data_IF_857650851944
#
_entry.id   IF_857650851944
#
_cell.length_a   1.000
_cell.length_b   1.000
_cell.length_c   1.000
_cell.angle_alpha   90.00
_cell.angle_beta   90.00
_cell.angle_gamma   90.00
#
_symmetry.space_group_name_H-M   'P 1'
#
loop_
_entity.id
_entity.type
_entity.pdbx_description
1 polymer ?
#
# COMPACT_ATOMS: atom_id res chain seq x y z
N UNK A 1 -21.42 -1.89 2.15
CA UNK A 1 -21.45 -0.66 2.33
C UNK A 1 -22.19 0.16 2.82
N UNK A 2 -23.05 1.15 3.92
CA UNK A 2 -24.26 1.73 4.39
C UNK A 2 -23.64 3.70 3.10
N UNK A 3 -22.58 4.18 3.11
CA UNK A 3 -22.28 5.11 2.41
C UNK A 3 -20.36 5.51 1.82
N UNK A 4 -20.40 5.09 0.54
CA UNK A 4 -19.43 6.01 0.15
C UNK A 4 -19.68 7.27 -0.08
N UNK A 5 -19.23 8.23 0.24
CA UNK A 5 -20.10 9.59 -0.69
C UNK A 5 -18.63 10.42 -0.93
N UNK A 6 -18.84 10.53 -2.55
CA UNK A 6 -18.22 11.56 -2.85
C UNK A 6 -18.57 13.11 -3.00
N UNK A 7 -17.57 13.76 -1.73
CA UNK A 7 -18.39 15.43 -1.72
C UNK A 7 -17.67 16.06 -2.52
N UNK A 8 -16.83 16.09 -3.94
CA UNK A 8 -16.47 17.00 -4.66
C UNK A 8 -15.85 16.28 -5.49
N UNK A 9 -15.37 16.47 -6.79
CA UNK A 9 -14.79 15.99 -8.14
C UNK A 9 -14.38 17.80 -8.62
N UNK A 10 -12.94 16.87 -8.92
CA UNK A 10 -12.58 18.42 -9.29
C UNK A 10 -12.29 18.21 -11.08
N UNK A 11 -12.54 19.38 -11.96
CA UNK A 11 -11.62 19.24 -12.97
C UNK A 11 -10.03 18.88 -13.03
N UNK A 12 -10.05 18.00 -13.94
CA UNK A 12 -8.48 16.58 -13.70
C UNK A 12 -8.89 15.51 -13.13
N UNK A 13 -9.93 14.92 -12.57
CA UNK A 13 -10.49 13.54 -12.10
C UNK A 13 -10.15 13.31 -10.64
N UNK A 14 -9.21 14.04 -9.62
CA UNK A 14 -9.26 14.42 -7.98
C UNK A 14 -10.74 14.03 -7.21
N UNK A 15 -10.83 12.71 -6.46
CA UNK A 15 -11.87 12.77 -5.89
C UNK A 15 -11.76 13.13 -4.53
N UNK A 16 -12.49 13.72 -3.78
CA UNK A 16 -12.52 14.05 -2.12
C UNK A 16 -14.13 13.34 -1.88
N UNK A 17 -13.74 11.99 -0.77
CA UNK A 17 -15.06 11.55 0.12
C UNK A 17 -14.77 11.33 0.98
N UNK A 18 -15.84 10.52 1.51
CA UNK A 18 -15.91 10.05 3.16
C UNK A 18 -16.59 8.66 2.58
N UNK A 19 -15.68 7.46 3.32
CA UNK A 19 -15.90 6.46 3.38
C UNK A 19 -16.35 6.09 4.71
N UNK A 20 -17.98 5.94 4.87
CA UNK A 20 -18.59 5.34 6.39
C UNK A 20 -18.41 4.40 6.16
N UNK A 21 -17.54 3.22 6.79
CA UNK A 21 -17.52 1.82 7.43
C UNK A 21 -18.47 1.92 8.36
N UNK A 22 -19.52 1.07 8.31
CA UNK A 22 -20.35 0.51 8.92
C UNK A 22 -19.53 -0.50 9.89
N UNK A 23 -19.56 0.09 11.59
CA UNK A 23 -19.22 -1.11 13.02
C UNK A 23 -20.24 -2.13 12.62
N UNK A 24 -19.50 -3.59 12.35
CA UNK A 24 -20.35 -4.79 12.51
C UNK A 24 -20.76 -5.43 14.02
N UNK A 25 -19.83 -4.33 14.75
CA UNK A 25 -19.51 -4.89 16.09
C UNK A 25 -20.24 -3.87 17.11
N UNK A 26 -20.39 -2.33 17.03
CA UNK A 26 -20.80 -1.58 17.66
C UNK A 26 -21.68 -0.55 17.02
N UNK A 27 -22.39 0.55 17.95
CA UNK A 27 -23.57 1.58 17.03
C UNK A 27 -22.61 2.98 16.61
N UNK A 28 -21.59 2.61 16.07
CA UNK A 28 -21.37 4.01 15.36
C UNK A 28 -20.23 3.27 14.60
N UNK A 29 -20.73 3.85 13.12
CA UNK A 29 -19.79 3.66 11.92
C UNK A 29 -18.17 4.64 12.06
N UNK A 30 -17.06 4.54 11.33
CA UNK A 30 -15.84 4.70 11.05
C UNK A 30 -16.23 5.63 9.97
N UNK A 31 -15.69 7.16 9.79
CA UNK A 31 -15.50 7.97 8.83
C UNK A 31 -13.94 7.96 8.62
N UNK A 32 -13.99 7.49 7.24
CA UNK A 32 -12.39 8.09 6.55
C UNK A 32 -12.22 8.64 5.70
N UNK A 33 -11.74 10.00 5.56
CA UNK A 33 -11.77 10.65 4.42
C UNK A 33 -10.86 10.03 3.20
N UNK A 34 -11.23 10.44 2.04
CA UNK A 34 -10.68 9.95 1.23
C UNK A 34 -9.16 11.55 -0.03
N UNK A 35 -8.50 11.10 -0.37
CA UNK A 35 -8.34 10.21 -0.36
C UNK A 35 -7.17 9.52 1.05
N UNK A 36 -7.17 8.39 0.97
CA UNK A 36 -6.63 7.54 2.32
C UNK A 36 -5.56 6.81 2.51
N UNK A 37 -4.90 6.62 3.39
CA UNK A 37 -3.94 5.55 3.30
C UNK A 37 -4.75 4.43 4.22
N UNK A 38 -4.53 2.88 3.92
CA UNK A 38 -4.71 1.84 4.40
C UNK A 38 -3.30 1.61 5.25
N UNK A 39 -3.52 1.03 6.52
CA UNK A 39 -2.30 0.40 7.34
C UNK A 39 -2.07 -1.09 7.03
N UNK A 40 -0.80 -1.21 5.74
CA UNK A 40 -0.66 -2.40 5.83
C UNK A 40 -0.27 -3.28 7.00
N UNK A 41 -1.14 -4.87 7.49
CA UNK A 41 -0.85 -5.39 8.55
C UNK A 41 -0.63 -6.84 7.99
N UNK A 42 0.25 -7.43 9.28
CA UNK A 42 0.70 -8.71 8.98
C UNK A 42 -0.41 -9.35 10.08
N UNK A 43 -1.40 -10.46 10.01
CA UNK A 43 -2.44 -11.27 10.78
C UNK A 43 -3.05 -10.17 11.68
N UNK A 44 -3.62 -8.84 11.01
CA UNK A 44 -4.11 -8.07 11.47
C UNK A 44 -3.85 -6.81 11.94
N UNK A 45 -2.14 -6.88 12.93
CA UNK A 45 -1.54 -5.40 13.38
C UNK A 45 -0.36 -5.35 12.42
N UNK A 46 -0.11 -3.38 13.08
CA UNK A 46 0.90 -3.62 12.32
C UNK A 46 2.36 -4.49 12.30
N UNK A 47 3.36 -4.55 12.38
CA UNK A 47 4.28 -5.13 11.73
C UNK A 47 5.45 -5.11 13.31
N UNK A 48 5.61 -3.91 13.57
CA UNK A 48 6.57 -3.65 14.64
C UNK A 48 5.55 -2.70 16.11
N UNK A 49 4.76 -1.60 15.86
CA UNK A 49 3.92 -1.07 16.22
C UNK A 49 2.67 -1.70 17.18
N UNK A 50 3.25 -2.09 18.06
CA UNK A 50 2.14 -2.64 19.47
C UNK A 50 0.63 -1.99 19.45
N UNK A 51 -0.21 -3.33 19.44
CA UNK A 51 -1.89 -2.40 19.10
C UNK A 51 -1.91 -1.16 20.61
N UNK A 52 -1.10 -1.36 21.64
CA UNK A 52 -1.01 -0.05 23.24
C UNK A 52 -0.37 1.25 22.57
N UNK A 53 0.32 1.13 21.31
CA UNK A 53 0.87 2.52 20.41
C UNK A 53 0.12 2.85 19.34
N UNK A 54 -0.86 2.10 19.05
CA UNK A 54 -2.22 2.61 17.77
C UNK A 54 -2.40 3.56 17.99
N UNK A 55 -3.03 4.11 19.30
CA UNK A 55 -3.62 5.80 19.57
C UNK A 55 -2.75 6.86 19.39
N UNK A 56 -1.83 6.37 19.29
CA UNK A 56 -0.55 7.81 19.17
C UNK A 56 -0.46 7.89 17.89
N UNK A 57 -1.12 7.25 16.74
CA UNK A 57 -1.35 7.67 15.27
C UNK A 57 -2.20 8.63 15.27
N UNK A 58 -2.46 9.52 13.60
CA UNK A 58 -2.94 10.30 13.56
C UNK A 58 -4.70 9.62 13.53
N UNK A 59 -5.17 10.06 14.85
CA UNK A 59 -6.71 9.95 14.53
C UNK A 59 -7.76 11.03 13.79
N UNK A 60 -8.69 10.31 12.76
CA UNK A 60 -9.17 8.95 12.61
C UNK A 60 -8.18 8.26 11.46
N UNK A 61 -7.58 8.76 10.81
CA UNK A 61 -6.52 8.47 9.91
C UNK A 61 -5.98 7.32 9.77
N UNK A 62 -5.49 6.81 11.14
CA UNK A 62 -5.02 5.32 11.53
C UNK A 62 -6.04 4.12 11.81
N UNK A 63 -7.11 4.70 11.39
CA UNK A 63 -8.13 3.17 12.48
C UNK A 63 -8.46 2.42 10.83
N UNK A 64 -7.95 2.38 9.81
CA UNK A 64 -8.18 2.16 8.83
C UNK A 64 -7.28 0.48 8.17
N UNK A 65 -7.18 -0.45 8.63
CA UNK A 65 -6.09 -1.58 8.29
C UNK A 65 -6.20 -2.53 7.15
N UNK A 66 -5.40 -3.26 6.53
CA UNK A 66 -5.69 -3.49 5.14
C UNK A 66 -4.32 -5.01 5.76
N UNK A 67 -5.07 -6.16 5.14
CA UNK A 67 -4.35 -7.49 5.87
C UNK A 67 -4.76 -8.01 4.82
N UNK A 68 -3.92 -9.31 4.59
CA UNK A 68 -4.92 -10.43 3.62
C UNK A 68 -4.36 -11.47 4.27
N UNK A 69 -6.33 -12.20 4.17
CA UNK A 69 -6.93 -13.66 4.61
C UNK A 69 -5.40 -14.52 4.67
N UNK A 70 -4.43 -14.77 3.84
CA UNK A 70 -3.87 -15.64 3.86
C UNK A 70 -2.74 -15.65 4.74
N UNK A 71 -2.81 -14.52 5.66
CA UNK A 71 -1.60 -14.97 6.75
C UNK A 71 -2.26 -15.55 8.05
N UNK A 72 -3.23 -16.37 7.79
CA UNK A 72 -3.98 -17.42 8.80
C UNK A 72 -4.00 -18.68 7.69
N UNK A 73 -4.04 -18.90 7.05
CA UNK A 73 -3.92 -20.64 6.14
C UNK A 73 -3.05 -21.16 7.23
N UNK A 74 -1.92 -20.88 7.61
CA UNK A 74 -1.36 -22.09 8.25
C UNK A 74 -1.13 -21.77 9.72
N UNK A 75 -2.07 -21.09 10.61
CA UNK A 75 -2.47 -20.90 11.91
C UNK A 75 -3.65 -20.80 12.33
N UNK A 76 -4.77 -20.33 12.73
CA UNK A 76 -5.67 -20.00 13.48
C UNK A 76 -7.21 -20.81 12.32
N UNK A 77 -7.33 -22.23 12.57
CA UNK A 77 -8.60 -22.04 11.39
C UNK A 77 -9.80 -21.01 11.41
N UNK A 78 -10.22 -20.90 10.36
CA UNK A 78 -11.89 -19.93 10.08
C UNK A 78 -12.73 -20.18 10.82
N UNK A 79 -12.78 -21.79 11.21
CA UNK A 79 -14.17 -21.33 11.98
C UNK A 79 -13.66 -21.04 13.89
N UNK A 80 -12.01 -21.15 14.18
CA UNK A 80 -11.99 -20.45 15.63
C UNK A 80 -12.03 -18.99 15.44
N UNK A 81 -11.65 -18.32 14.31
CA UNK A 81 -11.45 -17.18 14.27
C UNK A 81 -12.86 -16.62 14.45
N UNK A 82 -14.34 -17.56 13.58
CA UNK A 82 -15.89 -17.34 13.91
C UNK A 82 -16.26 -17.41 15.36
N UNK A 83 -15.32 -18.57 16.14
CA UNK A 83 -16.07 -18.78 17.34
C UNK A 83 -15.70 -17.37 18.40
N UNK A 84 -14.36 -16.95 17.67
CA UNK A 84 -13.98 -15.81 18.96
C UNK A 84 -14.51 -14.51 17.86
N UNK A 85 -14.91 -14.26 17.05
CA UNK A 85 -15.82 -13.39 16.87
C UNK A 85 -15.59 -12.57 15.66
N UNK A 86 -14.36 -13.11 14.63
CA UNK A 86 -14.15 -12.20 14.18
C UNK A 86 -12.78 -11.96 14.18
N UNK A 87 -12.45 -10.55 13.01
CA UNK A 87 -10.97 -10.30 13.12
C UNK A 87 -11.29 -9.20 14.07
N UNK A 88 -12.11 -8.17 14.44
CA UNK A 88 -12.19 -7.07 15.38
C UNK A 88 -11.83 -7.51 16.40
N UNK A 89 -12.67 -8.76 17.26
CA UNK A 89 -12.50 -9.11 18.40
C UNK A 89 -11.24 -9.88 18.58
N UNK A 90 -10.75 -10.70 17.74
CA UNK A 90 -9.61 -11.50 17.50
C UNK A 90 -7.98 -10.62 17.63
N UNK A 91 -8.20 -9.07 17.85
CA UNK A 91 -7.21 -8.66 17.33
C UNK A 91 -7.70 -7.20 18.15
N UNK A 92 -8.11 -7.49 19.04
CA UNK A 92 -8.77 -6.28 20.22
C UNK A 92 -8.91 -4.76 19.52
N UNK A 93 -9.47 -4.79 18.16
CA UNK A 93 -9.33 -3.71 17.61
C UNK A 93 -11.07 -3.43 17.34
N UNK A 94 -11.91 -3.39 17.85
CA UNK A 94 -13.66 -3.15 17.86
C UNK A 94 -13.52 -1.77 17.08
N UNK A 95 -13.45 -0.89 17.19
CA UNK A 95 -13.55 0.54 16.91
C UNK A 95 -12.41 0.95 15.33
N UNK A 96 -12.21 -0.47 14.65
CA UNK A 96 -10.86 0.25 13.57
C UNK A 96 -11.34 -1.23 12.29
N UNK A 97 -12.11 -0.71 11.31
CA UNK A 97 -12.11 -0.68 10.16
C UNK A 97 -11.25 -1.38 9.45
N UNK A 98 -11.22 -2.61 8.60
CA UNK A 98 -10.55 -3.93 8.39
C UNK A 98 -11.02 -4.21 6.87
N UNK A 99 -9.84 -3.80 6.03
CA UNK A 99 -9.98 -4.63 4.50
C UNK A 99 -9.08 -5.44 4.31
N UNK A 100 -9.76 -7.05 4.01
CA UNK A 100 -9.24 -7.88 3.50
C UNK A 100 -8.70 -8.00 1.82
N UNK A 101 -7.80 -8.06 1.68
CA UNK A 101 -7.20 -8.34 0.36
C UNK A 101 -6.26 -9.66 0.14
N UNK A 102 -6.92 -10.19 -1.49
CA UNK A 102 -5.88 -11.34 -1.30
C UNK A 102 -4.48 -10.95 -1.15
N UNK A 103 -4.26 -9.73 -2.14
CA UNK A 103 -2.17 -9.72 -2.14
C UNK A 103 -1.92 -9.23 -0.48
N UNK A 104 -0.56 -10.06 -0.40
CA UNK A 104 0.00 -10.01 0.43
C UNK A 104 1.33 -9.17 0.08
N UNK A 105 1.20 -8.06 -0.15
CA UNK A 105 1.99 -6.58 -0.77
C UNK A 105 3.85 -6.88 -0.09
N UNK A 106 4.25 -7.61 1.20
CA UNK A 106 4.83 -8.44 1.87
C UNK A 106 5.45 -9.52 1.95
N UNK A 107 5.18 -10.33 1.77
CA UNK A 107 6.01 -11.49 1.77
C UNK A 107 5.04 -12.78 1.26
N UNK A 108 4.41 -12.84 0.89
CA UNK A 108 3.68 -13.87 -0.09
C UNK A 108 3.23 -13.20 -1.54
N UNK A 109 4.05 -12.82 -2.30
CA UNK A 109 3.56 -12.52 -4.23
C UNK A 109 3.05 -13.48 -4.72
N UNK A 110 2.07 -13.31 -5.03
CA UNK A 110 1.43 -14.14 -5.83
C UNK A 110 2.09 -14.86 -7.00
N UNK A 111 1.81 -15.79 -7.38
CA UNK A 111 2.93 -17.14 -8.23
C UNK A 111 2.45 -17.33 -9.08
N UNK A 112 2.35 -16.12 -10.06
CA UNK A 112 1.96 -15.93 -11.84
C UNK A 112 1.97 -17.11 -12.37
N UNK A 113 2.64 -18.07 -12.32
CA UNK A 113 3.23 -19.43 -12.97
C UNK A 113 2.18 -20.59 -12.51
N UNK A 114 1.90 -21.09 -11.25
CA UNK A 114 1.39 -21.70 -10.81
C UNK A 114 -0.69 -21.55 -10.48
N UNK A 115 -0.93 -20.07 -10.76
CA UNK A 115 -1.97 -19.62 -11.23
C UNK A 115 -2.96 -20.84 -11.96
N UNK A 116 -4.15 -21.44 -11.72
CA UNK A 116 -4.89 -22.62 -12.00
C UNK A 116 -6.11 -21.88 -12.63
N UNK A 117 -6.75 -22.87 -13.41
CA UNK A 117 -8.74 -22.63 -13.67
C UNK A 117 -9.45 -22.94 -11.97
N UNK A 118 -8.38 -23.51 -11.01
CA UNK A 118 -9.56 -23.74 -9.46
C UNK A 118 -9.43 -22.72 -8.71
N UNK A 119 -8.35 -21.69 -8.93
CA UNK A 119 -7.69 -20.71 -7.77
C UNK A 119 -6.27 -20.49 -8.23
N UNK A 120 -5.88 -19.13 -6.96
CA UNK A 120 -4.71 -18.63 -7.61
C UNK A 120 -3.98 -19.38 -6.26
N UNK A 121 -2.35 -19.68 -6.36
CA UNK A 121 -1.85 -20.23 -5.59
C UNK A 121 -0.60 -19.05 -4.83
N UNK A 122 -0.34 -19.43 -3.75
CA UNK A 122 0.51 -18.79 -2.52
C UNK A 122 1.72 -19.22 -2.55
N UNK A 123 2.97 -18.68 -2.69
CA UNK A 123 3.82 -19.06 -1.62
C UNK A 123 3.70 -18.95 -0.06
N UNK A 124 3.86 -20.03 0.80
CA UNK A 124 3.87 -19.68 1.85
C UNK A 124 4.90 -20.35 2.94
N UNK A 125 5.29 -20.13 3.94
CA UNK A 125 6.51 -20.68 4.88
C UNK A 125 6.15 -22.13 4.66
N UNK A 126 5.43 -22.56 4.49
CA UNK A 126 4.89 -23.85 4.66
C UNK A 126 4.29 -24.88 3.20
N UNK A 127 5.06 -23.54 2.15
CA UNK A 127 5.10 -24.43 0.35
C UNK A 127 3.80 -23.73 -0.02
N UNK A 128 3.46 -24.09 -0.98
CA UNK A 128 2.55 -23.78 -2.01
C UNK A 128 1.11 -24.09 -1.73
N UNK A 129 0.16 -23.26 -1.78
CA UNK A 129 -1.54 -23.23 -1.48
C UNK A 129 -2.27 -22.98 -2.53
N UNK A 130 -2.70 -23.98 -2.96
CA UNK A 130 -4.07 -22.87 -3.96
C UNK A 130 -5.07 -23.04 -2.77
N UNK A 131 -5.53 -21.55 -2.98
CA UNK A 131 -6.75 -21.26 -2.54
C UNK A 131 -8.31 -20.95 -3.41
N UNK A 132 -9.03 -22.14 -3.39
CA UNK A 132 -10.32 -22.63 -4.10
C UNK A 132 -11.34 -20.44 -3.94
N UNK A 133 -12.38 -20.36 -4.67
CA UNK A 133 -12.73 -19.13 -4.58
C UNK A 133 -14.03 -19.75 -3.37
N UNK A 134 -14.54 -20.94 -3.08
CA UNK A 134 -15.23 -21.66 -2.25
C UNK A 134 -14.11 -21.36 -0.62
N UNK A 135 -13.00 -21.59 -0.60
CA UNK A 135 -12.28 -21.59 1.13
C UNK A 135 -11.76 -20.23 1.31
N UNK A 136 -11.38 -19.26 0.21
CA UNK A 136 -11.57 -17.48 0.29
C UNK A 136 -12.79 -17.37 1.02
N UNK A 137 -14.47 -17.40 0.47
CA UNK A 137 -15.18 -16.98 0.34
C UNK A 137 -15.28 -17.63 2.41
N UNK A 138 -15.24 -19.03 2.47
CA UNK A 138 -15.52 -19.24 4.00
C UNK A 138 -14.36 -18.40 5.10
N UNK A 139 -12.94 -18.21 4.76
CA UNK A 139 -12.36 -17.60 5.29
C UNK A 139 -12.56 -16.29 5.84
N UNK A 140 -13.17 -15.01 5.07
CA UNK A 140 -13.77 -14.40 5.27
C UNK A 140 -15.02 -13.87 6.16
N UNK A 141 -16.04 -15.39 5.62
CA UNK A 141 -16.89 -15.04 6.36
C UNK A 141 -16.91 -14.72 8.23
N UNK A 142 -15.85 -15.72 7.57
CA UNK A 142 -14.98 -16.35 9.12
C UNK A 142 -14.37 -15.07 10.07
N UNK A 143 -13.78 -14.53 9.03
CA UNK A 143 -13.15 -13.09 9.55
C UNK A 143 -14.17 -12.30 9.76
N UNK A 144 -14.94 -12.05 9.20
CA UNK A 144 -16.21 -10.57 8.78
C UNK A 144 -15.71 -9.07 9.04
N UNK A 145 -14.32 -9.36 7.80
CA UNK A 145 -13.86 -7.51 7.24
C UNK A 145 -15.05 -6.60 7.32
N UNK A 146 -14.80 -5.62 6.99
CA UNK A 146 -15.67 -4.39 6.91
C UNK A 146 -15.95 -4.58 5.39
N UNK A 147 -14.55 -4.88 4.37
CA UNK A 147 -14.06 -4.75 3.34
C UNK A 147 -13.40 -5.55 2.51
N UNK A 148 -14.09 -6.53 1.86
CA UNK A 148 -13.05 -7.53 1.30
C UNK A 148 -13.17 -7.55 -0.53
N UNK A 149 -11.87 -7.93 -1.18
CA UNK A 149 -11.52 -8.11 -2.52
C UNK A 149 -11.39 -9.39 -3.05
N UNK A 150 -12.32 -9.69 -4.06
CA UNK A 150 -12.32 -11.12 -4.31
C UNK A 150 -10.94 -11.32 -4.69
N UNK A 151 -10.37 -12.83 -5.27
CA UNK A 151 -9.27 -13.73 -5.57
C UNK A 151 -8.88 -12.97 -7.06
N UNK A 152 -7.93 -12.73 -6.89
CA UNK A 152 -7.24 -11.87 -8.45
C UNK A 152 -5.98 -12.85 -9.21
N UNK A 153 -5.84 -13.15 -10.42
CA UNK A 153 -4.41 -14.05 -11.22
C UNK A 153 -3.68 -12.08 -11.08
N UNK A 154 -3.11 -12.21 -10.39
CA UNK A 154 -1.56 -10.69 -10.64
C UNK A 154 -0.89 -11.49 -11.42
N UNK A 155 -0.66 -11.02 -12.57
CA UNK A 155 0.90 -11.33 -13.47
C UNK A 155 1.93 -10.18 -13.01
N UNK A 156 3.07 -10.39 -13.57
CA UNK A 156 4.11 -9.52 -13.77
C UNK A 156 4.10 -8.89 -15.51
N UNK A 157 4.63 -7.36 -15.46
CA UNK A 157 4.71 -6.83 -17.02
C UNK A 157 4.92 -7.88 -17.89
N UNK A 158 6.29 -8.57 -17.86
CA UNK A 158 6.75 -9.57 -18.77
C UNK A 158 5.84 -10.61 -19.06
N UNK A 159 4.75 -11.11 -18.98
CA UNK A 159 4.17 -11.93 -19.29
C UNK A 159 3.38 -11.70 -20.80
N UNK A 160 3.45 -13.05 -21.12
CA UNK A 160 2.63 -12.85 -23.06
C UNK A 160 1.47 -12.30 -22.66
N UNK A 161 1.22 -11.83 -23.77
CA UNK A 161 -0.52 -11.05 -23.91
C UNK A 161 -1.60 -12.87 -23.65
N UNK A 162 -1.26 -14.00 -24.35
CA UNK A 162 -2.07 -14.69 -23.91
C UNK A 162 -1.95 -15.23 -22.41
N UNK A 163 -1.48 -15.04 -21.67
CA UNK A 163 -0.91 -14.90 -20.12
C UNK A 163 -2.16 -14.36 -19.35
N UNK A 164 -1.31 -13.19 -19.73
CA UNK A 164 -2.78 -11.93 -19.43
C UNK A 164 -3.89 -11.86 -19.68
N UNK A 165 -4.19 -12.22 -20.43
CA UNK A 165 -5.88 -12.35 -21.33
C UNK A 165 -6.26 -13.46 -20.61
N UNK A 166 -5.96 -14.91 -19.85
CA UNK A 166 -5.79 -15.71 -19.33
C UNK A 166 -5.99 -14.88 -17.65
N UNK A 167 -5.19 -14.20 -17.16
CA UNK A 167 -5.34 -13.99 -15.73
C UNK A 167 -6.65 -12.79 -15.73
N UNK A 168 -6.45 -12.11 -16.59
CA UNK A 168 -8.06 -11.19 -16.60
C UNK A 168 -9.55 -12.15 -16.54
N UNK A 169 -9.62 -13.28 -17.43
CA UNK A 169 -11.33 -14.21 -17.56
C UNK A 169 -10.24 -14.79 -16.50
N UNK A 170 -9.40 -15.72 -15.60
CA UNK A 170 -9.59 -16.86 -14.04
C UNK A 170 -10.20 -14.95 -13.26
N UNK A 171 -9.97 -14.17 -12.93
CA UNK A 171 -10.50 -12.41 -12.09
C UNK A 171 -11.42 -12.48 -12.06
N UNK A 172 -12.19 -12.60 -13.94
CA UNK A 172 -13.93 -12.52 -13.93
C UNK A 172 -14.38 -13.66 -13.18
N UNK A 173 -13.96 -15.03 -13.54
CA UNK A 173 -14.48 -16.08 -12.88
C UNK A 173 -14.83 -16.40 -11.24
N UNK A 174 -13.20 -15.78 -10.96
CA UNK A 174 -13.49 -15.94 -9.66
C UNK A 174 -14.13 -14.95 -8.64
N UNK A 175 -14.37 -13.63 -9.38
CA UNK A 175 -15.41 -12.62 -9.29
C UNK A 175 -16.60 -13.03 -9.24
N UNK A 176 -17.52 -13.47 -10.35
CA UNK A 176 -18.79 -14.07 -10.30
C UNK A 176 -19.07 -15.57 -9.49
N UNK A 177 -17.56 -16.41 -9.17
CA UNK A 177 -17.73 -17.06 -8.16
C UNK A 177 -18.16 -17.06 -6.79
N UNK A 178 -17.43 -15.96 -6.34
CA UNK A 178 -17.04 -15.33 -4.75
C UNK A 178 -18.51 -14.31 -5.02
N UNK A 179 -19.10 -13.88 -5.67
CA UNK A 179 -20.42 -13.12 -5.47
C UNK A 179 -21.58 -14.23 -5.44
N UNK A 180 -21.48 -15.36 -5.86
CA UNK A 180 -22.55 -16.25 -6.06
C UNK A 180 -22.72 -17.02 -4.60
N UNK A 181 -21.33 -17.29 -3.87
CA UNK A 181 -21.19 -17.67 -2.88
C UNK A 181 -21.58 -16.72 -1.94
N UNK A 182 -21.48 -15.71 -2.18
CA UNK A 182 -21.96 -14.31 -1.38
C UNK A 182 -23.66 -14.48 -0.86
N UNK A 183 -24.34 -14.05 -0.19
CA UNK A 183 -24.93 -14.71 0.88
C UNK A 183 -26.09 -15.72 0.16
N UNK A 184 -26.13 -16.95 -0.57
CA UNK A 184 -27.17 -17.97 -0.97
C UNK A 184 -27.12 -18.74 0.74
N UNK A 185 -27.06 -18.65 2.28
CA UNK A 185 -26.57 -18.96 3.06
C UNK A 185 -26.88 -18.03 4.20
N UNK A 186 -28.05 -18.00 5.17
CA UNK A 186 -28.61 -17.26 5.58
C UNK A 186 -28.02 -16.52 6.88
N UNK A 187 -26.53 -15.98 6.77
CA UNK A 187 -25.64 -15.73 7.88
C UNK A 187 -25.41 -14.47 6.96
N UNK A 188 -25.62 -13.58 8.24
CA UNK A 188 -25.08 -11.93 8.37
C UNK A 188 -24.08 -11.76 7.15
N UNK A 189 -24.19 -10.61 6.36
CA UNK A 189 -24.02 -10.04 5.10
C UNK A 189 -22.48 -10.28 5.62
N UNK A 190 -21.75 -10.28 4.74
CA UNK A 190 -20.20 -10.62 4.85
C UNK A 190 -19.63 -9.51 3.91
N UNK A 191 -19.37 -8.49 4.50
CA UNK A 191 -18.92 -6.94 4.71
C UNK A 191 -19.37 -6.14 3.15
N UNK A 192 -18.07 -5.44 2.79
CA UNK A 192 -18.51 -4.97 1.57
C UNK A 192 -17.69 -5.57 0.22
N UNK A 193 -17.82 -6.31 -0.79
CA UNK A 193 -17.31 -7.44 -2.04
C UNK A 193 -16.60 -5.61 -2.95
N UNK A 194 -15.22 -5.60 -3.28
CA UNK A 194 -14.73 -5.04 -4.02
C UNK A 194 -14.24 -5.63 -5.30
N UNK A 195 -14.50 -5.72 -5.98
CA UNK A 195 -14.19 -6.28 -7.15
C UNK A 195 -12.92 -6.27 -8.10
N UNK A 196 -12.23 -7.35 -8.05
CA UNK A 196 -10.47 -7.45 -8.55
C UNK A 196 -10.09 -6.98 -10.44
N UNK A 197 -9.81 -5.69 -10.33
CA UNK A 197 -9.38 -5.55 -11.51
C UNK A 197 -7.73 -5.84 -11.99
N UNK A 198 -7.53 -6.81 -12.62
CA UNK A 198 -6.21 -6.96 -13.52
C UNK A 198 -6.05 -6.26 -14.77
N UNK A 199 -4.98 -7.15 -15.31
CA UNK A 199 -4.69 -6.69 -16.85
C UNK A 199 -3.25 -6.30 -17.28
N UNK A 200 -2.49 -6.64 -15.87
CA UNK A 200 -0.78 -6.41 -16.24
C UNK A 200 -0.18 -5.08 -16.79
N UNK A 201 0.20 -4.62 -17.85
CA UNK A 201 0.98 -3.80 -18.38
C UNK A 201 -0.32 -3.92 -19.87
N UNK A 202 -0.94 -4.13 -20.30
CA UNK A 202 -1.56 -4.30 -21.47
C UNK A 202 -3.16 -3.24 -21.12
N UNK A 203 -3.00 -1.98 -21.77
CA UNK A 203 -4.21 -1.33 -21.55
C UNK A 203 -5.69 -1.60 -22.08
N UNK A 204 -5.87 -2.29 -22.98
CA UNK A 204 -7.12 -3.09 -23.69
C UNK A 204 -7.24 -4.25 -22.56
N UNK A 205 -6.56 -5.14 -22.18
CA UNK A 205 -7.39 -5.97 -21.03
C UNK A 205 -7.22 -5.43 -20.02
N UNK A 206 -6.56 -3.72 -19.17
CA UNK A 206 -7.00 -3.22 -17.69
C UNK A 206 -8.50 -2.54 -18.48
N UNK A 207 -8.68 -2.12 -19.49
CA UNK A 207 -9.80 -1.24 -19.70
C UNK A 207 -11.00 -2.38 -19.73
N UNK A 208 -11.09 -3.63 -20.29
CA UNK A 208 -11.55 -4.81 -20.32
C UNK A 208 -11.95 -5.58 -18.98
N UNK A 209 -11.13 -5.54 -18.55
CA UNK A 209 -11.04 -6.32 -17.08
C UNK A 209 -12.12 -5.39 -16.55
N UNK A 210 -11.45 -3.89 -16.11
CA UNK A 210 -12.54 -2.60 -15.12
C UNK A 210 -13.92 -2.62 -15.97
N UNK A 211 -14.58 -2.67 -17.62
CA UNK A 211 -15.42 -2.83 -17.34
C UNK A 211 -16.59 -3.57 -17.25
N UNK A 212 -15.84 -4.92 -17.52
CA UNK A 212 -16.25 -6.04 -17.26
C UNK A 212 -17.16 -6.40 -15.70
N UNK A 213 -15.98 -5.64 -14.92
CA UNK A 213 -16.03 -6.20 -13.09
C UNK A 213 -17.33 -4.58 -13.04
N UNK A 214 -17.33 -3.93 -13.70
CA UNK A 214 -18.21 -2.42 -13.67
C UNK A 214 -19.79 -3.32 -13.61
N UNK A 215 -19.93 -3.99 -14.63
CA UNK A 215 -20.89 -4.89 -14.76
C UNK A 215 -21.73 -5.92 -13.26
N UNK A 216 -20.98 -5.64 -12.40
CA UNK A 216 -21.02 -6.53 -11.60
C UNK A 216 -21.70 -5.73 -10.03
N UNK A 217 -22.36 -6.40 -9.51
CA UNK A 217 -23.06 -5.91 -8.28
C UNK A 217 -22.09 -6.06 -7.02
N UNK A 218 -20.58 -5.17 -7.62
CA UNK A 218 -19.90 -4.80 -6.77
C UNK A 218 -19.83 -3.48 -5.91
N UNK A 219 -19.31 -3.33 -4.43
CA UNK A 219 -19.54 -1.95 -3.91
C UNK A 219 -18.25 -1.14 -3.67
N UNK A 220 -17.19 -1.62 -4.17
CA UNK A 220 -16.06 -0.99 -4.82
C UNK A 220 -15.44 -2.04 -6.07
N UNK A 221 -13.91 -1.05 -6.02
CA UNK A 221 -13.02 -1.66 -6.69
C UNK A 221 -11.55 -1.40 -5.87
N UNK A 222 -11.18 -2.81 -6.70
CA UNK A 222 -9.64 -3.25 -6.27
C UNK A 222 -9.04 -3.77 -7.34
N UNK A 223 -8.25 -2.50 -7.67
CA UNK A 223 -7.13 -3.08 -8.31
C UNK A 223 -5.41 -2.98 -8.33
N UNK A 224 -5.08 -4.17 -8.47
CA UNK A 224 -3.99 -5.43 -9.10
C UNK A 224 -3.06 -5.41 -9.55
N UNK A 225 -2.09 -5.72 -9.43
CA UNK A 225 -1.10 -6.19 -10.49
C UNK A 225 -0.16 -4.50 -11.09
N UNK A 226 -0.02 -3.79 -9.89
CA UNK A 226 0.34 -2.65 -9.73
C UNK A 226 1.83 -2.91 -8.99
N UNK A 227 3.23 -2.29 -9.20
CA UNK A 227 4.65 -2.82 -8.69
C UNK A 227 5.16 -3.91 -9.10
N UNK A 228 4.43 -4.56 -10.37
CA UNK A 228 5.36 -5.95 -10.82
C UNK A 228 5.81 -5.98 -12.09
N UNK A 229 6.34 -4.54 -12.01
CA UNK A 229 7.75 -4.63 -13.01
C UNK A 229 7.26 -3.70 -14.19
N UNK A 230 6.01 -3.26 -13.81
CA UNK A 230 5.60 -2.30 -14.88
C UNK A 230 6.42 -0.92 -15.50
N UNK A 231 6.48 0.31 -15.99
CA UNK A 231 7.67 1.09 -16.17
C UNK A 231 6.80 2.18 -15.63
N UNK A 232 7.64 3.01 -14.60
CA UNK A 232 6.89 4.45 -13.91
C UNK A 232 6.08 5.34 -15.14
N UNK A 233 6.39 5.43 -16.35
CA UNK A 233 5.38 6.18 -17.34
C UNK A 233 4.79 5.49 -17.70
N UNK A 234 4.54 4.24 -17.81
CA UNK A 234 3.22 3.72 -18.30
C UNK A 234 2.26 3.88 -17.39
N UNK A 235 2.34 3.74 -16.32
CA UNK A 235 1.31 3.46 -15.06
C UNK A 235 0.27 4.98 -15.47
N UNK A 236 0.36 6.04 -15.56
CA UNK A 236 -1.05 6.64 -16.08
C UNK A 236 -1.44 6.35 -16.91
N UNK A 237 -1.02 5.77 -18.11
CA UNK A 237 -2.22 5.38 -18.78
C UNK A 237 -2.84 4.22 -18.48
N UNK A 238 -2.28 3.32 -17.93
CA UNK A 238 -2.73 1.80 -17.49
C UNK A 238 -4.06 2.49 -16.23
N UNK A 239 -3.50 3.54 -15.58
CA UNK A 239 -4.62 3.53 -14.23
C UNK A 239 -5.59 4.64 -15.14
N UNK A 240 -5.84 5.17 -16.22
CA UNK A 240 -6.63 5.94 -17.14
C UNK A 240 -7.50 4.91 -17.55
N UNK A 241 -7.04 4.02 -18.16
CA UNK A 241 -7.42 3.16 -19.17
C UNK A 241 -8.44 2.07 -18.02
N UNK A 242 -8.52 2.02 -16.99
CA UNK A 242 -9.06 1.92 -15.84
C UNK A 242 -10.07 2.66 -15.33
N UNK A 243 -9.89 3.79 -15.06
CA UNK A 243 -11.09 4.90 -14.29
C UNK A 243 -11.43 5.45 -15.29
N UNK A 244 -11.88 5.73 -16.40
CA UNK A 244 -12.11 6.28 -17.79
C UNK A 244 -13.79 5.65 -17.99
N UNK A 245 -13.58 4.08 -17.68
CA UNK A 245 -14.76 3.03 -17.52
C UNK A 245 -15.03 2.47 -15.95
N UNK A 246 -14.98 3.42 -14.79
CA UNK A 246 -15.07 2.56 -13.55
C UNK A 246 -16.54 3.93 -13.04
N UNK A 247 -17.67 3.50 -12.37
CA UNK A 247 -18.63 4.14 -12.61
C UNK A 247 -17.77 5.32 -11.44
N UNK A 248 -18.33 6.86 -10.82
CA UNK A 248 -17.80 7.58 -10.13
C UNK A 248 -18.49 7.16 -8.70
N UNK A 249 -19.47 6.76 -8.62
CA UNK A 249 -20.20 6.65 -7.21
C UNK A 249 -19.64 5.46 -6.15
N UNK A 250 -18.57 4.81 -6.76
CA UNK A 250 -17.79 3.58 -6.15
C UNK A 250 -16.05 4.06 -5.59
N UNK A 251 -15.82 3.38 -4.31
CA UNK A 251 -14.79 3.91 -4.24
C UNK A 251 -13.58 2.88 -4.81
N UNK A 252 -11.95 3.35 -5.27
CA UNK A 252 -11.14 3.01 -6.04
C UNK A 252 -10.17 2.42 -5.23
N UNK A 253 -9.78 1.17 -4.83
CA UNK A 253 -8.71 1.35 -3.99
C UNK A 253 -7.62 0.15 -4.71
N UNK A 254 -6.07 1.15 -4.88
CA UNK A 254 -4.76 0.34 -4.86
C UNK A 254 -3.98 -0.69 -4.20
N UNK A 255 -3.11 -1.68 -4.39
CA UNK A 255 -2.48 -1.99 -3.85
C UNK A 255 -1.20 -1.73 -4.91
N UNK A 256 0.13 -1.58 -4.49
CA UNK A 256 1.64 -1.31 -5.08
C UNK A 256 1.60 -0.50 -5.36
N UNK A 257 1.93 0.93 -5.37
CA UNK A 257 2.12 2.02 -5.31
C UNK A 257 2.67 2.65 -3.96
N UNK A 258 3.55 2.82 -4.04
CA UNK A 258 4.61 2.81 -3.04
C UNK A 258 5.28 4.53 -2.15
N UNK A 259 5.87 4.88 -3.25
CA UNK A 259 6.70 6.55 -3.31
C UNK A 259 5.31 7.34 -3.17
N UNK A 260 6.41 8.38 -2.80
CA UNK A 260 4.96 9.49 -2.66
C UNK A 260 4.59 10.31 -3.95
N UNK A 261 5.52 10.03 -4.89
CA UNK A 261 4.87 10.49 -6.38
C UNK A 261 4.05 9.63 -6.90
N UNK A 262 4.05 8.35 -6.52
CA UNK A 262 3.02 7.08 -7.15
C UNK A 262 1.55 7.96 -6.59
N UNK A 263 1.53 8.07 -5.37
CA UNK A 263 0.56 8.13 -4.69
C UNK A 263 -0.21 9.37 -5.05
N UNK A 264 0.79 10.50 -5.31
CA UNK A 264 0.42 11.76 -6.00
C UNK A 264 -0.42 11.38 -7.69
N UNK A 265 0.20 10.42 -8.57
CA UNK A 265 -0.13 9.71 -9.54
C UNK A 265 -1.67 9.03 -9.36
N UNK A 266 -1.71 8.65 -8.66
CA UNK A 266 -2.63 7.40 -8.38
C UNK A 266 -3.84 8.38 -8.01
N UNK A 267 -3.50 9.36 -6.80
CA UNK A 267 -4.58 10.38 -6.65
C UNK A 267 -5.05 11.45 -7.82
N UNK A 268 -3.51 11.90 -8.94
CA UNK A 268 -4.62 12.16 -9.86
C UNK A 268 -5.37 11.49 -11.02
N UNK A 269 -5.07 10.11 -11.30
CA UNK A 269 -5.97 9.30 -11.43
C UNK A 269 -7.55 8.74 -10.88
N UNK A 270 -7.54 9.62 -9.93
CA UNK A 270 -9.04 9.22 -9.12
C UNK A 270 -9.27 8.03 -8.36
N UNK A 271 -8.00 7.99 -7.95
CA UNK A 271 -7.46 6.10 -7.07
C UNK A 271 -8.35 7.14 -5.57
N UNK A 272 -9.17 6.46 -4.86
CA UNK A 272 -9.34 6.79 -3.52
C UNK A 272 -8.48 6.34 -2.34
N UNK A 273 -8.64 4.86 -2.27
CA UNK A 273 -7.36 4.10 -0.92
C UNK A 273 -6.09 3.68 -1.05
N UNK A 274 -5.28 3.49 -0.60
CA UNK A 274 -3.98 3.29 -1.11
C UNK A 274 -3.17 2.37 0.30
N UNK A 275 -2.48 1.38 -0.51
CA UNK A 275 -1.64 0.56 0.94
C UNK A 275 -0.63 0.96 1.70
N UNK A 276 -0.01 0.91 2.64
CA UNK A 276 0.97 1.28 3.50
C UNK A 276 2.26 0.63 3.13
N UNK A 277 2.38 -0.45 2.65
CA UNK A 277 3.40 -0.76 2.50
C UNK A 277 5.01 -0.32 2.44
N UNK A 278 4.74 0.64 1.63
CA UNK A 278 6.12 1.57 1.56
C UNK A 278 6.81 1.19 3.11
N UNK A 279 5.81 1.75 4.37
CA UNK A 279 6.25 1.79 5.59
C UNK A 279 7.27 0.76 5.71
N UNK A 280 6.68 -0.56 5.54
CA UNK A 280 7.40 -1.42 6.04
C UNK A 280 8.83 -2.09 5.39
N UNK A 281 8.87 -1.93 4.11
CA UNK A 281 9.95 -1.60 3.33
C UNK A 281 11.51 -0.85 3.77
N UNK A 282 10.36 0.58 4.38
CA UNK A 282 11.62 1.84 4.78
C UNK A 282 12.22 1.12 6.50
N UNK A 283 11.21 0.79 7.13
CA UNK A 283 11.24 0.40 8.70
C UNK A 283 12.24 -0.68 8.64
N UNK A 284 12.17 -1.79 7.49
CA UNK A 284 13.17 -2.80 7.64
C UNK A 284 14.53 -2.30 7.48
N UNK A 285 14.42 -1.76 6.28
CA UNK A 285 15.79 -0.59 5.54
C UNK A 285 16.14 0.15 6.55
N UNK A 286 15.34 0.53 7.79
CA UNK A 286 16.21 1.64 8.82
C UNK A 286 16.25 3.07 8.21
N UNK A 287 14.92 3.15 7.24
CA UNK A 287 14.97 5.01 6.68
C UNK A 287 13.70 4.92 7.11
N UNK A 288 13.95 6.48 7.73
CA UNK A 288 12.90 7.39 8.18
C UNK A 288 12.63 8.30 7.11
N UNK A 289 11.18 8.36 6.90
CA UNK A 289 11.00 9.58 6.08
C UNK A 289 10.75 11.26 6.60
N UNK A 290 11.20 12.04 5.23
CA UNK A 290 11.93 13.25 6.06
C UNK A 290 11.43 13.99 5.30
N UNK A 291 10.91 13.90 4.00
CA UNK A 291 10.22 14.46 2.74
C UNK A 291 9.37 15.78 3.52
N UNK A 292 9.29 17.34 3.41
CA UNK A 292 8.85 17.98 3.55
C UNK A 292 7.03 17.75 3.08
N UNK A 293 6.63 18.16 4.43
CA UNK A 293 4.89 18.28 4.40
C UNK A 293 4.62 19.55 4.07
N UNK A 294 5.34 20.67 3.62
CA UNK A 294 4.69 22.04 3.21
C UNK A 294 3.50 22.18 2.69
N UNK A 295 2.41 23.10 2.94
CA UNK A 295 1.25 22.96 1.96
C UNK A 295 1.50 23.30 0.50
N UNK A 296 2.08 23.84 0.28
CA UNK A 296 2.92 24.09 -1.10
C UNK A 296 3.61 22.71 -1.82
N UNK A 297 4.30 22.25 -1.27
CA UNK A 297 4.81 21.20 -2.19
C UNK A 297 6.00 21.34 -2.09
N UNK A 298 6.56 22.56 -1.36
CA UNK A 298 8.42 22.62 -1.30
C UNK A 298 8.94 21.74 -0.58
N UNK A 299 9.83 21.43 -1.09
CA UNK A 299 11.24 20.27 -0.67
C UNK A 299 12.34 20.95 0.20
N UNK A 300 12.70 22.30 0.24
CA UNK A 300 13.49 23.05 0.66
C UNK A 300 14.15 23.59 1.58
N UNK A 301 13.31 23.36 2.34
CA UNK A 301 13.28 23.84 3.74
C UNK A 301 13.98 22.88 4.68
N UNK A 302 14.43 21.48 4.43
CA UNK A 302 14.78 20.61 5.04
C UNK A 302 17.00 20.27 4.96
N UNK A 303 17.18 20.46 5.85
CA UNK A 303 19.12 20.42 6.53
C UNK A 303 19.66 19.65 5.06
N UNK A 304 19.95 20.18 4.18
CA UNK A 304 20.89 19.48 2.86
C UNK A 304 21.52 18.35 3.79
N UNK A 305 21.28 17.38 3.54
CA UNK A 305 22.03 16.17 4.92
C UNK A 305 23.12 15.75 3.31
N UNK A 306 24.50 16.00 3.84
CA UNK A 306 25.46 16.16 2.64
C UNK A 306 26.24 14.75 2.70
N UNK A 307 25.51 13.93 2.49
CA UNK A 307 25.68 12.24 2.53
C UNK A 307 24.68 11.49 1.38
N UNK A 308 23.53 12.15 1.09
CA UNK A 308 22.91 11.61 -0.18
C UNK A 308 22.33 12.46 -1.01
N UNK A 309 22.11 11.24 -2.66
CA UNK A 309 20.83 12.05 -3.11
C UNK A 309 20.00 12.13 -2.76
N UNK A 310 19.38 11.45 -2.30
CA UNK A 310 17.95 11.56 -2.13
C UNK A 310 17.60 12.27 -0.60
N UNK A 311 16.46 13.54 -0.64
CA UNK A 311 16.41 14.02 0.99
C UNK A 311 15.29 13.64 1.02
N UNK A 312 14.70 12.79 0.66
CA UNK A 312 13.12 12.02 1.33
C UNK A 312 12.98 11.21 2.38
N UNK A 313 14.44 10.90 2.46
CA UNK A 313 14.30 10.09 3.72
C UNK A 313 15.87 10.00 4.21
N UNK A 314 16.30 9.65 5.63
CA UNK A 314 17.56 9.28 6.35
C UNK A 314 17.54 7.76 6.76
N UNK A 315 18.73 7.28 6.20
CA UNK A 315 19.12 5.97 7.31
C UNK A 315 19.54 6.83 8.90
N UNK A 316 18.82 5.68 9.36
CA UNK A 316 19.24 5.87 10.81
C UNK A 316 20.48 4.75 11.34
N UNK A 317 20.82 4.13 10.16
CA UNK A 317 22.03 3.07 10.66
C UNK A 317 22.98 3.95 10.42
N UNK A 318 23.32 5.06 9.80
CA UNK A 318 24.34 5.77 8.93
C UNK A 318 25.37 6.32 10.22
N UNK A 319 26.40 6.21 10.71
CA UNK A 319 27.28 6.45 11.25
C UNK A 319 27.55 8.20 11.70
N UNK A 320 26.98 8.91 10.73
CA UNK A 320 26.56 10.15 11.02
C UNK A 320 25.60 10.47 12.18
N UNK A 321 24.52 9.45 12.27
CA UNK A 321 23.55 10.07 13.18
C UNK A 321 24.20 9.30 14.60
N UNK A 322 25.36 8.94 14.85
CA UNK A 322 25.68 8.12 16.48
C UNK A 322 25.86 9.32 17.57
N UNK A 323 25.68 10.41 17.16
CA UNK A 323 26.04 11.81 18.20
C UNK A 323 24.87 12.80 17.70
N UNK A 324 23.97 12.59 16.89
CA UNK A 324 22.77 13.54 16.92
C UNK A 324 21.90 13.37 17.45
N UNK A 325 21.51 14.48 18.44
CA UNK A 325 21.11 14.58 19.67
C UNK A 325 19.28 15.52 19.18
N UNK A 326 18.94 15.62 18.03
CA UNK A 326 17.87 16.21 17.36
C UNK A 326 16.97 15.08 17.14
N UNK A 327 15.57 15.37 17.40
CA UNK A 327 15.01 14.47 16.66
C UNK A 327 14.87 14.31 15.08
N UNK A 328 14.03 13.18 14.93
CA UNK A 328 13.94 12.30 13.27
C UNK A 328 14.00 14.16 13.02
N UNK A 329 12.48 14.35 12.98
CA UNK A 329 12.27 15.64 12.00
C UNK A 329 11.71 16.78 13.48
N UNK A 330 12.04 17.79 13.79
CA UNK A 330 12.05 18.81 14.33
C UNK A 330 11.10 19.30 14.99
N UNK A 331 9.68 19.40 13.92
CA UNK A 331 8.45 20.01 14.49
C UNK A 331 7.06 18.79 13.99
N UNK A 332 7.99 17.37 14.23
CA UNK A 332 7.53 16.28 13.77
C UNK A 332 5.94 16.19 15.27
N UNK A 333 5.15 15.79 15.39
CA UNK A 333 4.10 15.60 16.55
C UNK A 333 4.48 14.04 16.79
N UNK A 334 4.70 13.29 16.18
CA UNK A 334 4.56 11.75 16.53
C UNK A 334 5.19 11.27 17.44
N UNK A 335 4.85 10.14 18.59
CA UNK A 335 5.82 9.97 19.18
C UNK A 335 6.94 9.39 19.47
N UNK A 336 7.49 8.83 18.24
CA UNK A 336 9.12 9.06 17.99
C UNK A 336 9.63 10.54 18.59
N UNK A 337 9.22 10.93 17.54
CA UNK A 337 10.16 12.58 17.39
C UNK A 337 10.04 13.21 18.75
N UNK A 338 8.82 13.26 19.42
CA UNK A 338 8.27 13.97 21.04
C UNK A 338 9.61 13.24 21.94
N UNK A 339 9.92 12.11 22.22
CA UNK A 339 10.25 11.52 23.43
C UNK A 339 11.96 10.51 22.44
N UNK A 340 12.79 10.95 21.27
CA UNK A 340 13.80 10.14 21.13
C UNK A 340 14.37 11.02 20.24
N UNK A 341 15.97 10.55 20.51
CA UNK A 341 16.84 11.58 19.33
C UNK A 341 17.05 10.25 18.20
N UNK A 342 17.79 11.16 16.84
CA UNK A 342 18.34 10.18 16.15
C UNK A 342 19.23 9.35 16.58
N UNK A 343 20.67 9.69 17.86
CA UNK A 343 21.55 9.48 18.15
C UNK A 343 21.16 7.79 18.59
N UNK A 344 19.57 7.89 19.19
CA UNK A 344 18.82 6.63 20.31
C UNK A 344 18.73 6.01 19.45
N UNK A 345 17.66 5.92 18.14
CA UNK A 345 17.22 5.13 17.16
C UNK A 345 18.49 4.42 16.45
N UNK A 346 19.21 5.49 16.18
CA UNK A 346 21.02 4.67 15.17
C UNK A 346 21.61 3.73 16.14
N UNK A 347 21.93 4.08 18.01
CA UNK A 347 22.23 3.00 18.97
C UNK A 347 21.19 1.86 18.88
N UNK A 348 20.18 1.84 19.21
CA UNK A 348 19.05 0.54 18.77
C UNK A 348 19.32 -0.28 17.62
N UNK A 349 19.48 0.35 16.33
CA UNK A 349 19.85 -0.41 15.37
C UNK A 349 20.95 -1.23 15.60
N UNK A 350 22.42 -0.15 15.93
CA UNK A 350 23.63 -1.32 16.23
C UNK A 350 23.61 -2.00 17.14
N UNK A 351 22.73 -2.31 18.44
CA UNK A 351 22.60 -2.89 19.18
C UNK A 351 21.87 -4.14 18.79
N UNK A 352 21.28 -4.03 17.97
CA UNK A 352 19.94 -4.80 16.94
C UNK A 352 18.58 -5.27 18.10
N UNK A 353 17.93 -4.41 18.38
CA UNK A 353 16.98 -3.36 19.25
C UNK A 353 15.57 -3.55 18.90
N UNK A 354 14.40 -4.64 18.93
CA UNK A 354 13.31 -4.40 18.00
C UNK A 354 12.73 -2.89 18.18
N UNK A 355 12.97 -2.15 19.36
CA UNK A 355 12.68 -0.82 19.76
C UNK A 355 12.96 0.04 18.19
N UNK A 356 13.92 -0.38 17.43
CA UNK A 356 14.48 0.54 16.64
C UNK A 356 13.31 0.47 15.57
N UNK A 357 12.59 -0.98 15.13
CA UNK A 357 11.96 -0.62 13.98
C UNK A 357 10.45 -0.32 14.47
N UNK A 358 9.82 -0.80 15.83
CA UNK A 358 9.01 0.46 16.24
C UNK A 358 8.66 1.83 16.64
N UNK A 359 9.86 2.09 17.16
CA UNK A 359 9.53 3.71 16.66
C UNK A 359 9.76 4.18 15.37
N UNK A 360 10.57 3.26 14.51
CA UNK A 360 10.81 3.93 13.41
C UNK A 360 9.30 3.64 12.32
N UNK A 361 8.93 2.59 13.05
CA UNK A 361 7.49 2.45 12.00
C UNK A 361 6.27 3.31 12.40
N UNK A 362 6.33 3.82 13.61
CA UNK A 362 5.40 4.68 14.05
C UNK A 362 6.09 6.25 13.40
N UNK A 363 6.99 6.55 13.19
CA UNK A 363 7.48 7.64 12.93
C UNK A 363 6.62 7.67 10.94
N UNK A 364 7.33 6.68 10.66
CA UNK A 364 6.70 6.62 8.88
C UNK A 364 5.59 6.42 8.64
N UNK A 365 5.13 5.93 9.74
CA UNK A 365 3.32 5.78 9.50
C UNK A 365 2.74 6.93 9.84
N UNK A 366 2.96 7.77 10.74
CA UNK A 366 2.32 8.85 11.22
C UNK A 366 2.88 10.22 10.26
N UNK A 367 3.67 9.94 9.53
CA UNK A 367 4.31 11.04 8.22
C UNK A 367 3.67 11.02 7.15
N UNK A 368 3.59 9.78 6.76
CA UNK A 368 2.49 9.48 5.89
C UNK A 368 1.12 9.46 5.80
N UNK A 369 0.93 9.01 6.99
CA UNK A 369 -0.77 10.04 7.33
C UNK A 369 -1.07 11.41 7.37
N UNK A 370 0.30 11.91 7.85
CA UNK A 370 0.20 13.42 7.83
C UNK A 370 0.50 13.94 6.47
N UNK A 371 1.00 13.17 5.52
CA UNK A 371 1.11 13.53 3.97
C UNK A 371 -0.32 13.16 3.09
N UNK A 372 -1.36 12.32 3.51
CA UNK A 372 -2.71 12.22 3.22
C UNK A 372 -3.10 13.42 3.59
N UNK A 373 -3.30 13.68 4.66
CA UNK A 373 -4.22 15.31 5.33
C UNK A 373 -3.29 16.83 4.32
N UNK A 374 -2.37 16.36 3.96
CA UNK A 374 -2.02 17.67 3.70
C UNK A 374 -2.62 17.85 1.85
N UNK A 375 -2.60 16.39 1.34
CA UNK A 375 -2.83 16.28 0.29
C UNK A 375 -4.68 16.85 -0.36
N UNK A 376 -5.46 16.44 1.30
CA UNK A 376 -6.51 16.72 1.56
C UNK A 376 -7.11 17.63 1.12
N UNK A 377 -5.82 18.48 1.85
CA UNK A 377 -6.15 20.25 2.12
C UNK A 377 -6.04 20.65 0.98
N UNK A 378 -4.55 20.49 0.18
CA UNK A 378 -4.42 20.29 -1.07
C UNK A 378 -5.92 20.48 -1.89
N UNK A 379 -6.46 19.33 -2.04
CA UNK A 379 -7.52 19.46 -2.88
C UNK A 379 -8.77 20.07 -2.79
N UNK A 380 -8.69 20.10 -1.51
CA UNK A 380 -10.15 20.97 -1.05
C UNK A 380 -10.05 22.60 -1.32
N UNK A 381 -8.88 22.99 -1.19
CA UNK A 381 -8.84 24.31 -2.22
C UNK A 381 -8.42 24.52 -3.47
N UNK A 382 -8.44 23.41 -3.99
CA UNK A 382 -8.30 23.65 -5.16
C UNK A 382 -6.72 24.05 -5.78
N UNK A 383 -6.11 23.62 -5.29
CA UNK A 383 -4.26 23.53 -5.25
C UNK A 383 -3.64 22.59 -5.72
N UNK A 384 -4.04 21.32 -5.61
CA UNK A 384 -3.84 19.75 -5.58
C UNK A 384 -2.40 19.73 -7.03
N UNK A 385 -2.90 20.54 -8.03
CA UNK A 385 -1.92 19.96 -9.63
C UNK A 385 -0.52 20.63 -9.13
N UNK A 386 -0.98 22.07 -8.48
CA UNK A 386 0.28 23.00 -8.16
C UNK A 386 1.28 22.27 -7.19
N UNK A 387 0.62 21.39 -5.87
CA UNK A 387 1.09 21.00 -4.96
C UNK A 387 1.58 19.96 -5.67
N UNK A 388 1.37 18.72 -6.14
CA UNK A 388 2.10 17.65 -7.06
C UNK A 388 3.13 17.90 -7.85
N UNK A 389 2.92 19.37 -8.92
CA UNK A 389 3.80 19.56 -9.45
C UNK A 389 5.21 19.83 -8.83
N UNK A 390 4.95 21.01 -8.18
CA UNK A 390 6.26 21.33 -6.98
C UNK A 390 6.88 20.34 -6.41
N UNK A 391 5.70 19.67 -5.67
CA UNK A 391 6.59 18.42 -5.43
C UNK A 391 7.47 17.51 -5.99
N UNK A 392 6.91 16.91 -6.92
CA UNK A 392 7.54 16.34 -7.86
C UNK A 392 8.87 17.26 -8.24
N UNK A 393 9.15 18.72 -8.90
CA UNK A 393 10.27 19.32 -9.63
C UNK A 393 11.03 19.19 -8.36
N UNK A 394 10.99 19.79 -6.63
CA UNK A 394 11.49 19.99 -6.55
C UNK A 394 12.50 18.86 -5.66
N UNK A 395 11.81 17.27 -5.90
CA UNK A 395 12.54 16.15 -5.78
C UNK A 395 13.37 16.42 -6.97
N UNK A 396 12.92 16.46 -8.25
CA UNK A 396 13.85 16.30 -9.49
C UNK A 396 15.28 17.26 -9.59
N UNK A 397 15.34 18.13 -8.98
CA UNK A 397 16.11 19.21 -8.47
C UNK A 397 17.24 18.77 -7.54
N UNK A 398 16.63 18.26 -6.86
CA UNK A 398 17.71 17.72 -5.63
C UNK A 398 18.30 16.41 -6.04
N UNK A 399 18.23 15.66 -7.11
CA UNK A 399 18.48 14.53 -8.04
C UNK A 399 19.94 15.10 -8.81
N UNK A 400 19.31 16.24 -9.37
CA UNK A 400 20.62 16.77 -10.65
C UNK A 400 21.42 17.81 -10.12
N UNK A 401 21.34 18.35 -8.86
CA UNK A 401 22.23 19.16 -7.70
C UNK A 401 23.35 18.03 -6.88
N UNK A 402 22.71 16.81 -6.89
CA UNK A 402 23.27 15.63 -6.06
C UNK A 402 24.76 14.93 -6.60
N UNK A 403 24.30 15.44 -7.90
CA UNK A 403 25.44 14.81 -8.96
C UNK A 403 26.25 15.66 -9.02
N UNK A 404 26.65 16.98 -8.34
CA UNK A 404 27.36 17.70 -8.91
C UNK A 404 28.12 18.48 -7.39
N UNK A 405 29.18 17.13 -6.91
CA UNK A 405 30.12 17.19 -5.90
C UNK A 405 31.25 16.07 -6.31
N UNK A 406 32.32 17.16 -6.67
CA UNK A 406 33.50 16.63 -6.91
C UNK A 406 33.95 14.74 -7.70
N UNK A 407 34.33 15.48 -8.80
CA UNK A 407 35.20 14.53 -9.86
C UNK A 407 36.64 15.05 -9.43
N UNK A 408 36.92 14.42 -8.56
CA UNK A 408 38.09 13.93 -8.36
C UNK A 408 38.53 12.48 -7.85
N UNK A 409 39.14 11.69 -8.90
CA UNK A 409 40.01 10.03 -8.28
C UNK A 409 38.62 9.41 -8.97
N UNK A 410 38.94 8.68 -9.86
CA UNK A 410 39.25 7.41 -10.33
C UNK A 410 38.32 6.33 -10.37
N UNK A 411 37.64 5.53 -11.27
CA UNK A 411 37.68 3.97 -11.77
C UNK A 411 36.42 3.31 -10.48
N UNK A 412 35.43 3.70 -10.25
CA UNK A 412 34.51 3.00 -9.96
C UNK A 412 33.54 2.32 -10.87
N UNK A 413 33.44 2.44 -12.32
CA UNK A 413 32.48 2.07 -13.05
C UNK A 413 32.76 1.06 -13.65
N UNK A 414 34.29 0.93 -14.06
CA UNK A 414 35.16 -0.21 -14.54
C UNK A 414 35.09 -1.45 -13.48
N UNK A 415 35.05 -1.18 -12.60
CA UNK A 415 35.06 -2.28 -11.29
C UNK A 415 33.76 -3.12 -11.22
N UNK A 416 32.66 -2.46 -11.48
CA UNK A 416 31.33 -2.83 -11.52
C UNK A 416 30.82 -3.16 -12.31
N UNK A 417 31.39 -3.04 -13.77
CA UNK A 417 31.18 -3.88 -14.82
C UNK A 417 32.12 -5.39 -14.82
N UNK A 418 33.80 -4.87 -14.15
CA UNK A 418 33.88 -6.47 -14.10
C UNK A 418 33.41 -7.11 -13.12
N UNK A 419 33.01 -6.73 -11.99
CA UNK A 419 32.40 -7.81 -11.16
C UNK A 419 30.75 -8.29 -11.34
N UNK A 420 30.20 -7.63 -12.33
CA UNK A 420 29.02 -8.12 -13.18
C UNK A 420 29.41 -9.43 -13.86
N UNK A 421 30.53 -9.46 -14.74
CA UNK A 421 31.17 -10.09 -15.41
C UNK A 421 31.49 -11.03 -14.93
N UNK A 422 32.40 -10.94 -14.25
CA UNK A 422 32.38 -12.19 -12.81
C UNK A 422 31.75 -13.26 -12.35
N UNK A 423 30.76 -12.51 -12.05
CA UNK A 423 29.09 -13.44 -11.40
C UNK A 423 28.42 -14.04 -12.56
N UNK A 424 28.60 -13.68 -13.67
CA UNK A 424 27.65 -14.62 -14.61
C UNK A 424 28.42 -15.40 -15.23
N UNK A 425 29.45 -16.32 -14.89
CA UNK A 425 29.87 -17.39 -15.38
C UNK A 425 30.13 -17.47 -16.95
N UNK A 426 30.60 -16.36 -17.73
CA UNK A 426 31.48 -16.64 -19.14
C UNK A 426 32.77 -16.54 -18.74
N UNK A 427 33.72 -17.80 -18.51
CA UNK A 427 34.49 -18.22 -18.67
C UNK A 427 35.64 -17.18 -19.73
N UNK A 428 36.10 -15.75 -19.95
CA UNK A 428 36.89 -16.04 -20.91
C UNK A 428 38.13 -16.52 -21.22
N UNK A 429 38.18 -17.47 -22.11
CA UNK A 429 39.42 -18.15 -22.75
C UNK A 429 39.11 -18.03 -23.87
#
# INVERSE_FOLDING_TARGET
>A
MKHFVVKKTWSNGVRVGALEVGNITATGGVVIETPALLISTRKGLPHFTPPDLLPSLPSPDSHFLQLSPLHFLEGLSPTTISKIGGLHKLIGLPDYAIAAVPRDSIHSIPESKSASKLGPTFETPCGRLLVKPKDYVQMISCMRPNIWATLADEVPAWVSDKRNRTSVDRTLRWLDDCLALNPAQGCKAIGSIFGAIVGGSNLDERKRCAEEVAKRNVAGYWIGGFGLGEAIDERSSLLRAIVDVLPDEKPRMICGLELPEEILQGIAAGIDLFDSTYIYSLTLGGFALTFSLDKNGNQDNFQKNKMGSDSTKINLRATVYRKDMSPIIKNCTCHTCQNYTKAYINHLFNVHEMLAQTLLEIHNTHHYLMFFRVIREAIQEGRFENYRQTFIESRREHYDRGVVCEVEGTRWLDKIVQFVLKCIGFGVN
#
